data_IF_767972625402
#
_entry.id   IF_767972625402
#
_cell.length_a   1.000
_cell.length_b   1.000
_cell.length_c   1.000
_cell.angle_alpha   90.00
_cell.angle_beta   90.00
_cell.angle_gamma   90.00
#
_symmetry.space_group_name_H-M   'P 1'
#
loop_
_entity.id
_entity.type
_entity.pdbx_description
1 polymer ?
#
# COMPACT_ATOMS: atom_id res chain seq x y z
N UNK A 1 6.36 -3.46 19.93
CA UNK A 1 6.76 -4.53 19.14
C UNK A 1 8.43 -4.31 18.64
N UNK A 2 9.06 -5.11 18.73
CA UNK A 2 10.47 -5.29 17.90
C UNK A 2 9.62 -5.69 16.55
N UNK A 3 10.67 -4.71 15.21
CA UNK A 3 10.45 -5.30 14.15
C UNK A 3 10.43 -6.30 13.21
N UNK A 4 10.92 -7.09 13.32
CA UNK A 4 11.17 -8.54 13.50
C UNK A 4 10.14 -9.52 14.36
N UNK A 5 9.72 -8.76 15.34
CA UNK A 5 8.60 -9.68 15.48
C UNK A 5 7.17 -9.65 14.92
N UNK A 6 6.83 -8.57 14.45
CA UNK A 6 5.83 -8.09 13.76
C UNK A 6 5.88 -8.51 12.40
N UNK A 7 6.92 -8.66 11.86
CA UNK A 7 7.25 -9.44 10.57
C UNK A 7 6.82 -10.76 10.95
N UNK A 8 7.10 -11.36 11.36
CA UNK A 8 7.06 -12.93 11.54
C UNK A 8 5.45 -13.13 12.01
N UNK A 9 4.77 -12.02 12.89
CA UNK A 9 3.30 -11.85 13.43
C UNK A 9 2.26 -11.64 11.33
N UNK A 10 2.77 -10.91 10.92
CA UNK A 10 2.03 -10.70 9.45
C UNK A 10 2.95 -11.57 8.85
N UNK A 11 3.71 -12.79 8.71
CA UNK A 11 3.28 -13.72 8.31
C UNK A 11 2.66 -15.01 8.10
N UNK A 12 2.40 -14.81 9.51
CA UNK A 12 1.10 -15.76 10.11
C UNK A 12 0.02 -15.40 9.29
N UNK A 13 -0.49 -14.32 9.55
CA UNK A 13 -1.53 -13.52 9.07
C UNK A 13 -1.80 -14.07 7.48
N UNK A 14 -0.43 -14.08 6.43
CA UNK A 14 -0.62 -13.83 5.11
C UNK A 14 -0.84 -15.58 4.92
N UNK A 15 -0.10 -16.50 5.76
CA UNK A 15 -0.13 -17.97 5.85
C UNK A 15 -1.77 -18.32 6.17
N UNK A 16 -2.39 -17.62 7.01
CA UNK A 16 -4.16 -17.87 7.13
C UNK A 16 -4.53 -17.59 6.51
N UNK A 17 -4.03 -16.36 5.67
CA UNK A 17 -5.41 -15.45 4.54
C UNK A 17 -5.49 -16.59 3.54
N UNK A 18 -4.06 -16.61 2.60
CA UNK A 18 -3.69 -18.12 1.84
C UNK A 18 -4.68 -19.37 2.14
N UNK A 19 -4.39 -19.69 3.12
CA UNK A 19 -5.14 -20.55 3.83
C UNK A 19 -6.77 -20.76 3.45
N UNK A 20 -7.20 -19.93 3.66
CA UNK A 20 -8.93 -19.29 3.67
C UNK A 20 -9.28 -19.33 2.40
N UNK A 21 -8.61 -18.62 2.10
CA UNK A 21 -8.48 -18.67 0.46
C UNK A 21 -8.68 -19.20 -0.40
N UNK A 22 -8.21 -20.01 -0.21
CA UNK A 22 -7.69 -21.87 -0.52
C UNK A 22 -9.06 -22.62 -0.10
N UNK A 23 -10.02 -22.72 1.03
CA UNK A 23 -10.90 -23.16 1.32
C UNK A 23 -12.01 -22.97 0.46
N UNK A 24 -12.46 -21.15 -0.06
CA UNK A 24 -13.21 -20.60 0.24
C UNK A 24 -13.34 -20.55 -1.77
N UNK A 25 -14.43 -21.33 -1.76
CA UNK A 25 -14.58 -21.91 -3.21
C UNK A 25 -15.42 -20.42 -3.96
N UNK A 26 -15.91 -19.07 -3.37
CA UNK A 26 -16.30 -18.15 -3.52
C UNK A 26 -14.87 -16.66 -3.91
N UNK A 27 -14.10 -17.04 -3.45
CA UNK A 27 -13.14 -16.23 -3.58
C UNK A 27 -12.69 -16.05 -5.31
N UNK A 28 -13.01 -14.49 -5.22
CA UNK A 28 -12.39 -13.90 -6.53
C UNK A 28 -11.24 -13.11 -6.82
N UNK A 29 -10.07 -13.14 -7.03
CA UNK A 29 -8.94 -11.91 -6.85
C UNK A 29 -9.38 -10.68 -7.78
N UNK A 30 -8.67 -10.34 -7.55
CA UNK A 30 -8.47 -8.44 -8.85
C UNK A 30 -7.93 -8.88 -10.19
N UNK A 31 -8.81 -8.80 -11.28
CA UNK A 31 -8.72 -9.17 -12.36
C UNK A 31 -7.36 -9.08 -12.82
N UNK A 32 -6.46 -7.75 -12.17
CA UNK A 32 -4.98 -7.94 -12.69
C UNK A 32 -3.86 -8.79 -11.71
N UNK A 33 -4.47 -9.23 -10.67
CA UNK A 33 -3.70 -9.82 -9.36
C UNK A 33 -3.97 -11.31 -9.85
N UNK A 34 -4.86 -11.80 -10.28
CA UNK A 34 -5.16 -12.90 -10.62
C UNK A 34 -3.94 -13.80 -10.89
N UNK A 35 -2.95 -13.25 -11.99
CA UNK A 35 -2.08 -14.58 -12.37
C UNK A 35 -0.89 -14.06 -11.46
N UNK A 36 -0.22 -13.64 -10.14
CA UNK A 36 -0.14 -13.35 -9.66
C UNK A 36 -0.08 -14.27 -8.49
N UNK A 37 -1.49 -14.01 -8.28
CA UNK A 37 -2.11 -14.94 -6.88
C UNK A 37 -2.07 -13.59 -6.10
N UNK A 38 -1.65 -12.35 -6.19
CA UNK A 38 -1.41 -11.11 -5.17
C UNK A 38 -3.30 -10.88 -4.25
N UNK A 39 -2.62 -10.82 -3.11
CA UNK A 39 -3.88 -10.40 -2.50
C UNK A 39 -3.66 -9.79 -1.49
N UNK A 40 -2.26 -9.58 -0.77
CA UNK A 40 -2.05 -8.66 0.02
C UNK A 40 -0.60 -7.76 -0.10
N UNK A 41 -0.63 -6.71 0.23
CA UNK A 41 1.17 -6.34 0.11
C UNK A 41 1.15 -5.51 1.67
N UNK A 42 2.34 -5.62 2.15
CA UNK A 42 2.21 -5.09 3.54
C UNK A 42 3.91 -4.78 3.97
N UNK A 43 4.02 -3.61 4.08
CA UNK A 43 4.99 -3.09 4.60
C UNK A 43 4.45 -2.27 6.35
N UNK A 44 5.12 -3.16 7.01
CA UNK A 44 4.74 -2.41 8.52
C UNK A 44 3.65 -2.48 8.54
N UNK A 45 3.09 -1.14 9.32
CA UNK A 45 1.88 -1.01 9.94
C UNK A 45 0.85 -0.44 8.13
N UNK A 46 1.28 -0.55 7.30
CA UNK A 46 0.57 -0.15 5.93
C UNK A 46 0.25 -1.34 5.34
N UNK A 47 -0.83 -1.98 5.01
CA UNK A 47 -1.79 -3.00 4.42
C UNK A 47 -2.43 -2.50 3.71
N UNK A 48 -1.90 -2.94 2.26
CA UNK A 48 -3.16 -3.00 0.51
C UNK A 48 -3.51 -4.40 0.88
N UNK A 49 -4.90 -4.58 0.64
CA UNK A 49 -5.72 -5.61 -0.12
C UNK A 49 -6.33 -5.76 -1.05
N UNK A 50 -5.91 -6.72 -2.15
CA UNK A 50 -6.82 -6.84 -3.68
C UNK A 50 -7.49 -7.58 -3.66
N UNK A 51 -8.76 -7.34 -3.80
CA UNK A 51 -9.68 -8.87 -4.17
C UNK A 51 -10.71 -7.98 -5.85
N UNK A 52 -11.67 -8.86 -6.05
CA UNK A 52 -12.89 -8.58 -6.39
C UNK A 52 -13.73 -7.94 -5.79
N UNK A 53 -14.48 -7.03 -6.02
CA UNK A 53 -15.55 -6.42 -5.45
C UNK A 53 -16.64 -6.69 -5.20
N UNK A 54 -16.64 -8.50 -4.51
CA UNK A 54 -17.74 -9.08 -4.34
C UNK A 54 -17.86 -9.57 -3.31
N UNK A 55 -19.22 -9.48 -2.58
CA UNK A 55 -19.20 -9.54 -1.07
C UNK A 55 -18.58 -10.67 -0.47
N UNK A 56 -18.79 -11.96 -0.84
CA UNK A 56 -18.15 -13.02 -0.35
C UNK A 56 -16.70 -13.06 -0.12
N UNK A 57 -15.92 -12.43 -1.10
CA UNK A 57 -14.88 -12.22 -1.03
C UNK A 57 -14.15 -11.62 -0.40
N UNK A 58 -14.89 -10.68 0.28
CA UNK A 58 -14.93 -9.31 1.32
C UNK A 58 -15.26 -9.58 2.50
N UNK A 59 -15.96 -10.92 3.00
CA UNK A 59 -16.25 -11.29 4.01
C UNK A 59 -15.24 -12.76 4.30
N UNK A 60 -14.57 -13.50 3.48
CA UNK A 60 -13.32 -14.27 3.71
C UNK A 60 -12.48 -13.14 4.09
N UNK A 61 -11.98 -12.16 3.78
CA UNK A 61 -10.95 -11.22 4.16
C UNK A 61 -11.27 -10.65 5.26
N UNK A 62 -12.47 -10.55 5.76
CA UNK A 62 -13.02 -9.74 6.73
C UNK A 62 -12.97 -10.69 8.36
N UNK A 63 -13.14 -11.92 7.56
CA UNK A 63 -13.00 -12.84 9.03
C UNK A 63 -11.89 -13.41 8.74
N UNK A 64 -11.05 -13.31 8.23
CA UNK A 64 -9.83 -13.66 8.21
C UNK A 64 -8.85 -12.74 9.71
N UNK A 65 -9.27 -10.99 8.93
CA UNK A 65 -8.51 -10.60 9.68
C UNK A 65 -9.13 -10.56 11.07
N UNK A 66 -10.80 -10.69 11.67
CA UNK A 66 -10.88 -11.05 12.87
C UNK A 66 -10.50 -12.32 13.60
N UNK A 67 -10.22 -12.84 13.21
CA UNK A 67 -9.53 -14.07 13.89
C UNK A 67 -8.28 -14.15 13.87
N UNK A 68 -7.37 -13.21 13.04
CA UNK A 68 -6.12 -12.56 13.22
C UNK A 68 -5.95 -11.48 14.91
N UNK A 69 -6.67 -10.55 14.29
CA UNK A 69 -7.65 -9.41 16.11
C UNK A 69 -7.78 -10.30 16.82
N UNK A 70 -8.42 -11.99 16.66
CA UNK A 70 -8.42 -12.29 18.18
C UNK A 70 -6.95 -13.00 18.52
N UNK A 71 -6.65 -13.48 17.74
CA UNK A 71 -4.91 -14.12 18.33
C UNK A 71 -4.23 -13.29 18.56
N UNK A 72 -3.58 -12.29 17.73
CA UNK A 72 -2.89 -11.69 18.29
C UNK A 72 -2.96 -10.31 18.81
N UNK A 73 -4.30 -9.96 18.91
CA UNK A 73 -4.76 -8.27 19.99
C UNK A 73 -4.67 -7.44 18.29
N UNK A 74 -4.17 -7.50 17.32
CA UNK A 74 -3.70 -6.52 16.59
C UNK A 74 -4.90 -6.26 15.63
N UNK A 75 -5.81 -4.79 15.63
CA UNK A 75 -7.07 -4.78 14.82
C UNK A 75 -7.01 -3.42 13.78
N UNK A 76 -7.63 -3.80 12.95
CA UNK A 76 -7.67 -2.98 12.19
C UNK A 76 -8.43 -1.35 12.31
N UNK A 77 -7.50 -0.31 12.08
CA UNK A 77 -8.20 0.72 12.71
C UNK A 77 -9.17 1.62 11.56
N UNK A 78 -10.44 1.12 11.59
CA UNK A 78 -11.31 2.07 10.90
C UNK A 78 -11.39 3.21 10.67
N UNK A 79 -11.02 3.79 11.06
CA UNK A 79 -10.56 5.72 10.91
C UNK A 79 -9.51 5.48 9.95
N UNK A 80 -8.82 4.99 9.54
CA UNK A 80 -7.51 4.95 8.79
C UNK A 80 -7.70 3.89 7.88
N UNK A 81 -8.55 3.12 7.69
CA UNK A 81 -8.74 2.36 6.61
C UNK A 81 -9.82 2.48 5.50
N UNK A 82 -9.27 2.54 4.30
CA UNK A 82 -10.11 3.26 3.18
C UNK A 82 -10.64 2.30 2.42
N UNK A 83 -11.69 2.16 1.92
CA UNK A 83 -11.76 1.31 0.42
C UNK A 83 -12.06 1.80 -0.70
N UNK A 84 -11.22 1.40 -2.09
CA UNK A 84 -11.24 2.05 -3.00
C UNK A 84 -12.05 1.06 -4.02
N UNK A 85 -12.58 1.83 -4.61
CA UNK A 85 -13.62 0.69 -6.06
C UNK A 85 -12.88 1.00 -7.54
N UNK A 86 -13.13 -0.09 -8.07
CA UNK A 86 -13.07 0.42 -9.54
C UNK A 86 -13.96 0.81 -9.75
N UNK A 87 -13.72 2.05 -11.31
CA UNK A 87 -14.78 2.92 -11.75
C UNK A 87 -16.39 1.22 -12.15
N UNK A 88 -15.89 0.56 -12.54
CA UNK A 88 -16.68 -0.48 -13.13
C UNK A 88 -17.46 -0.77 -12.28
N UNK A 89 -17.34 -0.67 -10.49
CA UNK A 89 -18.28 -1.54 -9.74
C UNK A 89 -19.22 -0.35 -8.94
N UNK A 90 -20.40 -0.63 -9.80
CA UNK A 90 -21.87 -0.10 -9.40
C UNK A 90 -22.75 -0.24 -8.25
N UNK A 91 -22.73 -1.68 -8.65
CA UNK A 91 -23.83 -2.69 -7.89
C UNK A 91 -23.52 -2.99 -6.15
N UNK A 92 -22.57 -3.59 -6.11
CA UNK A 92 -22.23 -4.17 -4.86
C UNK A 92 -21.40 -3.17 -4.06
N UNK A 93 -21.51 -1.65 -4.55
CA UNK A 93 -20.50 -0.95 -4.12
C UNK A 93 -21.26 -0.50 -2.54
N UNK A 94 -22.18 -0.57 -2.83
CA UNK A 94 -23.38 0.17 -1.55
C UNK A 94 -23.01 -0.82 -0.73
N UNK A 95 -23.68 -2.26 -0.47
CA UNK A 95 -23.81 -3.65 -0.09
C UNK A 95 -22.27 -3.16 0.83
N UNK A 96 -21.02 -3.29 0.36
CA UNK A 96 -19.65 -3.64 0.38
C UNK A 96 -19.45 -2.66 1.71
N UNK A 97 -19.44 -1.18 1.51
CA UNK A 97 -19.73 0.23 2.52
C UNK A 97 -20.46 -0.27 3.73
N UNK A 98 -21.74 -0.88 3.29
CA UNK A 98 -22.72 -0.75 4.29
C UNK A 98 -22.22 -2.19 5.55
N UNK A 99 -21.43 -2.78 4.83
CA UNK A 99 -21.13 -4.30 5.44
C UNK A 99 -19.34 -3.78 6.31
N UNK A 100 -18.81 -3.38 5.39
CA UNK A 100 -17.25 -2.93 6.28
C UNK A 100 -17.00 -1.72 7.38
N UNK A 101 -18.25 -0.68 6.65
CA UNK A 101 -18.21 0.63 7.50
C UNK A 101 -17.64 1.53 7.50
N UNK A 102 -15.93 0.98 6.66
CA UNK A 102 -15.04 1.89 6.04
C UNK A 102 -15.15 2.99 5.34
N UNK A 103 -14.79 4.17 5.79
CA UNK A 103 -14.64 5.36 4.36
C UNK A 103 -14.65 5.18 3.04
N UNK A 104 -15.13 5.27 2.06
CA UNK A 104 -15.30 4.93 0.78
C UNK A 104 -13.85 6.41 0.27
N UNK A 105 -12.82 5.91 0.04
CA UNK A 105 -11.46 6.36 -0.67
C UNK A 105 -11.84 7.20 -1.95
N UNK A 106 -11.34 7.65 -2.44
CA UNK A 106 -11.14 8.20 -4.27
C UNK A 106 -9.42 8.35 -4.43
N UNK A 107 -8.74 7.48 -5.50
CA UNK A 107 -7.87 7.63 -6.39
C UNK A 107 -7.30 9.30 -6.49
N UNK A 108 -6.07 9.46 -6.25
CA UNK A 108 -4.90 8.51 -5.96
C UNK A 108 -4.89 8.51 -4.31
N UNK A 109 -4.90 7.58 -4.27
CA UNK A 109 -4.47 7.14 -2.08
C UNK A 109 -2.48 7.19 -1.87
N UNK A 110 -2.26 7.50 -1.17
CA UNK A 110 -0.73 7.71 -0.91
C UNK A 110 -0.32 6.75 0.05
N UNK A 111 0.78 5.60 -0.92
CA UNK A 111 1.28 4.24 -0.16
C UNK A 111 2.58 4.50 -0.24
N UNK A 112 3.61 4.41 1.02
CA UNK A 112 4.30 4.82 1.30
C UNK A 112 4.92 5.94 0.72
N UNK A 113 4.06 7.24 0.99
CA UNK A 113 4.61 8.43 0.57
C UNK A 113 4.16 8.83 -1.06
N UNK A 114 4.22 8.08 -2.04
CA UNK A 114 3.91 8.01 -3.20
C UNK A 114 2.36 7.95 -4.05
N UNK A 115 1.62 8.98 -4.29
CA UNK A 115 0.71 8.27 -5.21
C UNK A 115 0.66 7.25 -6.17
N UNK A 116 -0.37 6.43 -5.48
CA UNK A 116 -1.36 5.19 -6.03
C UNK A 116 -2.32 6.03 -7.26
N UNK A 117 -1.76 6.56 -8.73
CA UNK A 117 -2.20 7.13 -9.65
C UNK A 117 -2.67 5.92 -10.82
N UNK A 118 -3.66 5.63 -11.36
CA UNK A 118 -3.84 4.89 -12.31
C UNK A 118 -3.90 5.86 -13.46
N UNK A 119 -3.27 6.76 -13.85
CA UNK A 119 -2.63 7.47 -14.63
C UNK A 119 -1.31 7.69 -14.99
N UNK A 120 -0.79 8.14 -15.76
CA UNK A 120 0.66 8.43 -16.01
C UNK A 120 0.98 9.50 -14.82
N UNK A 121 2.46 9.22 -14.03
CA UNK A 121 2.65 10.34 -13.43
C UNK A 121 2.61 11.52 -13.69
N UNK A 122 2.33 12.24 -13.17
CA UNK A 122 2.35 13.92 -14.03
C UNK A 122 3.58 14.65 -13.10
N UNK A 123 3.98 15.81 -13.25
CA UNK A 123 4.70 16.47 -13.08
C UNK A 123 4.76 17.26 -11.64
N UNK A 124 3.18 17.26 -11.55
CA UNK A 124 2.34 17.24 -9.82
C UNK A 124 2.81 16.87 -8.97
N UNK A 125 2.92 15.15 -9.13
CA UNK A 125 3.19 14.15 -8.87
C UNK A 125 4.41 14.06 -8.12
N UNK A 126 5.53 14.66 -8.64
CA UNK A 126 7.04 14.60 -8.24
C UNK A 126 7.42 15.86 -7.93
N UNK A 127 6.06 17.03 -7.13
CA UNK A 127 6.52 18.47 -6.55
C UNK A 127 7.21 17.80 -4.68
N UNK A 128 6.02 16.78 -3.90
CA UNK A 128 6.78 16.19 -2.92
C UNK A 128 8.09 15.69 -2.72
N UNK A 129 8.39 15.25 -3.98
CA UNK A 129 10.20 14.75 -4.55
C UNK A 129 11.06 15.63 -4.08
N UNK A 130 10.24 16.93 -4.88
CA UNK A 130 11.32 18.25 -4.99
C UNK A 130 11.48 18.72 -3.59
N UNK A 131 10.27 18.84 -3.04
CA UNK A 131 10.38 19.10 -1.48
C UNK A 131 11.33 18.61 -0.59
N UNK A 132 11.55 17.19 -0.73
CA UNK A 132 12.14 16.54 0.17
C UNK A 132 13.78 16.79 -0.36
N UNK A 133 14.21 16.83 -1.73
CA UNK A 133 15.01 16.96 -2.14
C UNK A 133 15.40 18.56 -1.25
N UNK A 134 15.17 19.43 -1.71
CA UNK A 134 15.57 20.78 -1.14
C UNK A 134 15.17 20.95 0.16
N UNK A 135 14.60 19.66 0.93
CA UNK A 135 14.59 20.22 2.47
C UNK A 135 16.07 19.45 2.79
N UNK A 136 16.52 18.28 2.43
CA UNK A 136 17.75 17.54 2.73
C UNK A 136 18.76 18.27 2.20
N UNK A 137 18.71 18.90 1.31
CA UNK A 137 19.87 20.07 0.62
C UNK A 137 19.76 21.50 1.59
N UNK A 138 18.79 21.91 1.99
CA UNK A 138 18.85 22.73 3.04
C UNK A 138 19.53 22.40 4.27
N UNK A 139 19.36 21.25 5.00
CA UNK A 139 19.76 20.64 5.99
C UNK A 139 21.27 20.76 6.05
N UNK A 140 21.99 20.67 4.95
CA UNK A 140 23.43 20.24 4.46
C UNK A 140 23.74 21.39 3.69
N UNK A 141 23.52 22.96 3.55
CA UNK A 141 23.70 23.83 3.79
C UNK A 141 24.95 24.54 4.96
N UNK A 142 24.43 24.33 6.05
CA UNK A 142 24.63 24.14 7.36
C UNK A 142 25.83 23.24 7.83
N UNK A 143 26.21 22.66 6.63
CA UNK A 143 27.64 21.45 6.83
C UNK A 143 29.09 22.07 6.29
N UNK A 144 29.97 22.01 7.01
CA UNK A 144 31.09 22.42 6.28
C UNK A 144 31.60 21.36 5.23
N UNK A 145 31.39 21.45 3.76
CA UNK A 145 31.57 20.78 3.14
C UNK A 145 32.60 20.80 1.66
N UNK A 146 33.11 20.18 1.46
CA UNK A 146 34.13 20.46 0.18
C UNK A 146 32.77 20.48 -1.16
N UNK A 147 33.14 21.49 -1.68
CA UNK A 147 32.78 20.96 -3.00
C UNK A 147 32.40 19.78 -3.70
N UNK A 148 33.36 19.08 -3.92
CA UNK A 148 33.20 17.65 -4.24
C UNK A 148 32.27 16.65 -3.58
N UNK A 149 33.00 16.89 -1.86
CA UNK A 149 31.36 16.41 -0.89
C UNK A 149 30.35 16.41 -1.45
N UNK A 150 29.76 18.02 -1.33
CA UNK A 150 28.50 18.64 -2.03
C UNK A 150 28.14 18.16 -3.25
N UNK A 151 28.83 18.00 -4.50
CA UNK A 151 28.40 17.21 -5.39
C UNK A 151 27.94 15.90 -5.27
N UNK A 152 28.94 14.81 -4.63
CA UNK A 152 28.49 13.90 -4.61
C UNK A 152 27.41 13.14 -3.66
N UNK A 153 26.77 14.36 -3.03
CA UNK A 153 25.78 14.29 -1.93
C UNK A 153 24.84 14.34 -3.02
N UNK A 154 24.83 15.11 -3.65
CA UNK A 154 23.39 15.82 -4.78
C UNK A 154 23.06 14.31 -5.65
N UNK A 155 24.58 14.59 -5.91
CA UNK A 155 24.15 13.01 -7.12
C UNK A 155 23.57 11.31 -6.12
N UNK A 156 24.55 11.50 -4.99
CA UNK A 156 23.51 10.28 -4.50
C UNK A 156 22.13 9.99 -3.65
N UNK A 157 21.65 11.58 -3.79
CA UNK A 157 20.15 11.71 -2.91
C UNK A 157 19.54 11.27 -4.63
N UNK A 158 19.98 12.16 -5.43
CA UNK A 158 18.88 12.17 -6.54
C UNK A 158 19.15 10.63 -7.05
N UNK A 159 19.89 10.20 -6.99
CA UNK A 159 19.96 8.79 -7.95
C UNK A 159 19.20 7.64 -6.80
N UNK A 160 19.25 7.56 -5.25
CA UNK A 160 18.78 6.83 -4.69
C UNK A 160 16.71 7.27 -4.80
N UNK A 161 16.75 8.76 -4.58
CA UNK A 161 15.53 8.77 -4.60
C UNK A 161 14.61 8.72 -6.10
N UNK A 162 15.72 8.81 -7.61
CA UNK A 162 15.43 8.31 -8.41
C UNK A 162 14.90 6.81 -8.61
N UNK A 163 15.36 6.44 -8.39
CA UNK A 163 15.75 4.63 -8.39
C UNK A 163 14.49 3.81 -7.85
N UNK A 164 14.15 4.67 -6.26
CA UNK A 164 13.13 4.47 -5.66
C UNK A 164 11.60 4.64 -6.23
N UNK A 165 11.59 5.79 -6.83
CA UNK A 165 10.23 6.06 -7.25
C UNK A 165 10.21 4.95 -8.70
N UNK A 166 10.99 5.56 -9.18
CA UNK A 166 10.74 4.87 -10.74
C UNK A 166 10.90 3.21 -10.45
N UNK A 167 11.35 2.01 -9.32
CA UNK A 167 10.75 0.73 -8.90
C UNK A 167 9.53 0.81 -8.34
N UNK A 168 8.52 1.79 -7.08
CA UNK A 168 7.67 1.68 -6.84
C UNK A 168 6.37 2.52 -8.06
N UNK A 169 6.41 3.39 -8.84
CA UNK A 169 6.18 3.71 -9.71
C UNK A 169 5.88 2.30 -10.98
N UNK A 170 6.75 1.87 -11.17
CA UNK A 170 6.39 0.80 -12.21
C UNK A 170 5.90 -0.64 -11.67
N UNK A 171 5.90 -0.96 -10.24
CA UNK A 171 5.24 -1.78 -9.54
C UNK A 171 3.81 -1.26 -9.56
N UNK A 172 3.28 -0.16 -8.86
CA UNK A 172 2.33 0.18 -8.56
C UNK A 172 1.27 0.44 -10.36
N UNK A 173 2.05 0.72 -11.35
CA UNK A 173 1.22 0.24 -12.76
C UNK A 173 1.09 -0.77 -13.52
N UNK A 174 1.79 -1.74 -12.62
CA UNK A 174 1.21 -3.15 -12.84
C UNK A 174 -0.13 -4.03 -12.40
N UNK A 175 -0.40 -2.93 -11.87
CA UNK A 175 -1.42 -3.33 -10.98
C UNK A 175 -3.43 -2.20 -10.71
#
# INVERSE_FOLDING_TARGET
MSPYLFVLVMEIWNLLLRFRIKEAADFQYHWKCKDIGLINLCFADDVLLFCKAHLPSIMVITDTLNEFAALSGLKVNPAKSQIIFSRAVQQERQQILDYLGFQEGSLPVKYLGIPLTSSRLTIADCRPLIDKVDARLAGWNNQILSYAGRLQLIKSVLTTLHTYWLRLSSFLKAF
#
